data_IF_106221150103
#
_entry.id   IF_106221150103
#
_cell.length_a   1.000
_cell.length_b   1.000
_cell.length_c   1.000
_cell.angle_alpha   90.00
_cell.angle_beta   90.00
_cell.angle_gamma   90.00
#
_symmetry.space_group_name_H-M   'P 1'
#
loop_
_entity.id
_entity.type
_entity.pdbx_description
1 polymer ?
#
# COMPACT_ATOMS: atom_id res chain seq x y z
N UNK A 1 -5.17 14.43 -24.87
CA UNK A 1 -5.09 13.28 -23.38
C UNK A 1 -4.41 12.14 -24.06
N UNK A 2 -3.68 11.81 -25.17
CA UNK A 2 -2.41 11.05 -25.49
C UNK A 2 -0.99 11.29 -24.52
N UNK A 3 -1.04 12.10 -24.60
CA UNK A 3 0.60 12.87 -24.15
C UNK A 3 0.32 12.71 -22.52
N UNK A 4 -0.89 13.14 -21.75
CA UNK A 4 -1.22 12.73 -20.25
C UNK A 4 -0.93 11.13 -20.11
N UNK A 5 -1.68 10.34 -20.75
CA UNK A 5 -1.58 9.05 -21.29
C UNK A 5 -0.63 8.22 -21.20
N UNK A 6 0.62 8.54 -22.31
CA UNK A 6 1.72 8.33 -22.67
C UNK A 6 2.64 8.37 -21.32
N UNK A 7 2.83 9.54 -20.64
CA UNK A 7 3.38 9.85 -19.38
C UNK A 7 3.03 9.25 -18.24
N UNK A 8 1.67 8.99 -17.89
CA UNK A 8 1.09 7.79 -16.85
C UNK A 8 1.92 6.78 -16.74
N UNK A 9 1.91 6.29 -18.13
CA UNK A 9 2.53 4.83 -18.22
C UNK A 9 3.85 4.37 -17.86
N UNK A 10 4.42 5.69 -17.87
CA UNK A 10 6.37 5.94 -17.49
C UNK A 10 6.16 6.21 -16.29
N UNK A 11 5.68 6.64 -16.14
CA UNK A 11 5.74 7.51 -14.04
C UNK A 11 4.07 6.98 -13.46
N UNK A 12 4.01 6.26 -13.78
CA UNK A 12 2.28 5.68 -12.68
C UNK A 12 2.50 6.00 -11.33
N UNK A 13 2.80 6.67 -10.51
CA UNK A 13 3.55 7.32 -9.26
C UNK A 13 2.88 8.81 -9.04
N UNK A 14 2.72 9.06 -10.48
CA UNK A 14 2.57 11.01 -10.24
C UNK A 14 1.12 11.26 -10.34
N UNK A 15 0.52 11.69 -9.13
CA UNK A 15 -0.90 12.62 -9.39
C UNK A 15 -0.55 13.89 -9.89
N UNK A 16 -1.78 14.02 -9.89
CA UNK A 16 -2.51 15.74 -10.36
C UNK A 16 -1.47 16.85 -10.54
N UNK A 17 -0.69 16.80 -9.65
CA UNK A 17 0.32 17.89 -9.17
C UNK A 17 1.42 17.89 -10.11
N UNK A 18 1.96 16.98 -10.72
CA UNK A 18 3.05 16.21 -11.27
C UNK A 18 2.57 16.40 -12.41
N UNK A 19 1.50 15.65 -12.75
CA UNK A 19 0.85 15.90 -14.53
C UNK A 19 0.63 16.97 -14.69
N UNK A 20 0.83 18.19 -13.93
CA UNK A 20 0.31 19.80 -14.09
C UNK A 20 1.79 20.38 -14.77
N UNK A 21 2.78 20.06 -13.57
CA UNK A 21 3.76 19.87 -13.78
C UNK A 21 4.48 19.71 -15.36
N UNK A 22 4.63 18.41 -15.57
CA UNK A 22 5.02 17.84 -17.13
C UNK A 22 4.03 18.57 -17.64
N UNK A 23 2.85 18.58 -17.79
CA UNK A 23 2.40 19.74 -18.93
C UNK A 23 3.14 21.27 -19.05
N UNK A 24 3.48 21.87 -17.87
CA UNK A 24 3.90 22.71 -17.65
C UNK A 24 5.34 23.06 -18.41
N UNK A 25 6.36 21.76 -18.42
CA UNK A 25 7.51 21.72 -18.86
C UNK A 25 7.47 21.53 -20.30
N UNK A 26 6.35 20.98 -20.82
CA UNK A 26 5.50 21.12 -22.53
C UNK A 26 5.37 22.63 -22.93
N UNK A 27 5.40 23.45 -22.48
CA UNK A 27 4.84 24.85 -22.30
C UNK A 27 3.27 24.68 -22.14
N UNK A 28 2.41 23.93 -21.90
CA UNK A 28 0.96 24.01 -21.78
C UNK A 28 0.47 24.18 -20.30
N UNK A 29 0.05 25.45 -20.77
CA UNK A 29 -0.31 25.83 -19.05
C UNK A 29 -1.89 25.58 -18.54
N UNK A 30 -1.96 24.94 -17.92
CA UNK A 30 -3.11 24.42 -17.19
C UNK A 30 -3.92 24.16 -16.28
N UNK A 31 -4.86 24.51 -15.35
CA UNK A 31 -5.10 23.97 -14.09
C UNK A 31 -4.95 22.92 -13.41
N UNK A 32 -4.77 22.42 -12.06
CA UNK A 32 -4.47 21.41 -11.53
C UNK A 32 -5.80 21.16 -11.43
N UNK A 33 -7.52 21.56 -11.70
CA UNK A 33 -8.64 21.46 -11.45
C UNK A 33 -8.96 20.73 -12.82
N UNK A 34 -8.78 21.31 -13.83
CA UNK A 34 -8.69 20.97 -14.97
C UNK A 34 -8.30 18.88 -15.40
N UNK A 35 -6.57 19.36 -15.01
CA UNK A 35 -5.69 17.76 -14.86
C UNK A 35 -6.27 16.82 -14.11
N UNK A 36 -7.11 16.92 -12.94
CA UNK A 36 -7.76 16.27 -12.20
C UNK A 36 -8.99 15.71 -12.84
N UNK A 37 -9.66 16.56 -13.35
CA UNK A 37 -10.93 16.51 -14.13
C UNK A 37 -10.53 15.15 -15.80
N UNK A 38 -9.65 15.86 -16.27
CA UNK A 38 -9.23 14.67 -17.22
C UNK A 38 -8.56 13.25 -17.10
N UNK A 39 -7.95 12.80 -16.03
CA UNK A 39 -7.47 12.37 -15.37
C UNK A 39 -8.69 11.21 -14.48
N UNK A 40 -9.75 12.02 -13.77
CA UNK A 40 -10.55 10.73 -14.13
C UNK A 40 -11.54 10.63 -15.53
N UNK A 41 -11.76 11.54 -15.96
CA UNK A 41 -12.48 10.62 -17.16
C UNK A 41 -11.62 9.82 -18.05
N UNK A 42 -10.65 9.37 -17.44
CA UNK A 42 -9.58 8.24 -18.20
C UNK A 42 -9.41 7.21 -17.15
N UNK A 43 -10.04 7.38 -15.70
CA UNK A 43 -10.06 6.45 -15.28
C UNK A 43 -8.32 5.84 -14.33
N UNK A 44 -7.74 7.39 -14.51
CA UNK A 44 -5.98 7.60 -14.31
C UNK A 44 -5.85 7.88 -12.81
N UNK A 45 -5.15 7.20 -11.82
CA UNK A 45 -5.50 7.49 -10.30
C UNK A 45 -3.57 7.37 -10.10
N UNK A 46 -2.88 8.03 -9.11
CA UNK A 46 -1.67 7.68 -8.59
C UNK A 46 -1.26 6.65 -8.25
N UNK A 47 -0.48 5.84 -8.38
CA UNK A 47 -0.32 4.54 -7.77
C UNK A 47 0.52 4.82 -6.40
N UNK A 48 -0.08 4.86 -5.14
CA UNK A 48 1.19 5.11 -4.04
C UNK A 48 1.56 3.75 -3.59
N UNK A 49 2.69 3.67 -3.19
CA UNK A 49 3.45 2.34 -2.38
C UNK A 49 2.08 1.98 -0.99
N UNK A 50 1.92 0.72 -1.10
CA UNK A 50 0.99 -0.08 -0.06
C UNK A 50 2.11 0.25 1.41
N UNK A 51 1.51 -0.09 2.35
CA UNK A 51 2.09 -0.22 3.35
C UNK A 51 3.12 -1.81 3.09
N UNK A 52 4.26 -1.87 2.98
CA UNK A 52 4.89 -3.43 2.89
C UNK A 52 5.52 -3.46 4.17
N UNK A 53 4.25 -4.25 5.13
CA UNK A 53 4.31 -5.08 6.02
C UNK A 53 5.81 -6.16 6.34
N UNK A 54 6.15 -6.33 5.09
CA UNK A 54 7.14 -7.74 5.20
C UNK A 54 8.32 -7.08 4.88
N UNK A 55 8.37 -5.77 4.58
CA UNK A 55 9.80 -4.93 4.69
C UNK A 55 10.38 -5.25 5.58
N UNK A 56 10.41 -5.52 6.55
CA UNK A 56 10.76 -5.79 8.31
C UNK A 56 11.14 -7.30 8.39
N UNK A 57 12.46 -7.62 7.82
CA UNK A 57 13.51 -8.24 9.05
C UNK A 57 14.47 -8.98 8.37
N UNK A 58 15.71 -8.96 8.85
CA UNK A 58 16.66 -9.80 8.90
C UNK A 58 16.37 -11.18 8.70
N UNK A 59 17.18 -12.23 7.87
CA UNK A 59 16.22 -13.37 7.29
C UNK A 59 16.69 -14.05 8.40
N UNK A 60 17.14 -13.82 9.96
CA UNK A 60 17.54 -14.37 11.11
C UNK A 60 16.11 -14.77 11.85
N UNK A 61 14.95 -14.58 11.33
CA UNK A 61 13.78 -14.39 11.92
C UNK A 61 12.68 -15.10 10.71
N UNK A 62 13.38 -15.17 10.09
CA UNK A 62 12.44 -16.37 9.01
C UNK A 62 12.47 -17.60 9.63
N UNK A 63 11.20 -18.58 10.19
CA UNK A 63 11.32 -19.57 10.54
C UNK A 63 10.29 -20.54 9.76
N UNK A 64 10.47 -22.03 9.50
CA UNK A 64 9.82 -22.64 8.53
C UNK A 64 8.09 -22.75 9.82
N UNK A 65 7.19 -22.66 8.72
CA UNK A 65 6.10 -22.78 9.37
C UNK A 65 5.15 -24.12 10.07
N UNK A 66 5.59 -24.51 10.93
CA UNK A 66 5.68 -26.18 11.57
C UNK A 66 4.15 -26.91 11.41
N UNK A 67 3.29 -26.42 11.30
CA UNK A 67 2.18 -26.62 11.11
C UNK A 67 1.71 -26.93 9.26
N UNK A 68 2.18 -26.70 8.84
CA UNK A 68 2.22 -26.55 7.44
C UNK A 68 2.21 -28.33 6.81
N UNK A 69 0.88 -29.13 6.37
CA UNK A 69 0.21 -30.12 6.30
C UNK A 69 0.05 -30.95 7.07
N UNK A 70 0.35 -30.43 8.57
CA UNK A 70 -0.25 -31.49 9.58
C UNK A 70 -1.94 -31.22 10.05
N UNK A 71 -2.45 -33.27 9.42
CA UNK A 71 -3.39 -32.64 9.78
C UNK A 71 -4.12 -32.41 11.74
N UNK A 72 -5.00 -31.69 12.00
CA UNK A 72 -5.58 -31.72 12.98
C UNK A 72 -7.41 -32.57 13.07
N UNK A 73 -6.79 -33.63 14.09
CA UNK A 73 -7.35 -35.07 13.93
C UNK A 73 -8.40 -34.60 15.36
N UNK A 74 -7.65 -34.42 16.21
CA UNK A 74 -8.40 -33.93 17.47
C UNK A 74 -8.32 -32.74 18.67
N UNK A 75 -9.27 -32.35 19.12
CA UNK A 75 -9.13 -31.55 20.19
C UNK A 75 -7.78 -31.35 20.71
N UNK A 76 -7.47 -30.13 21.50
CA UNK A 76 -6.11 -29.81 22.14
C UNK A 76 -4.69 -30.63 21.23
N UNK A 77 -4.76 -30.60 20.22
CA UNK A 77 -3.83 -30.55 19.26
C UNK A 77 -3.32 -29.62 18.69
N UNK A 78 -3.44 -28.39 18.63
CA UNK A 78 -3.20 -27.48 18.08
C UNK A 78 -3.78 -26.05 18.48
N UNK A 79 -2.77 -24.69 19.03
CA UNK A 79 -3.13 -24.63 20.21
C UNK A 79 -2.46 -22.47 19.02
N UNK A 80 -3.45 -21.80 19.19
CA UNK A 80 -3.15 -20.24 18.79
C UNK A 80 -3.33 -19.46 19.76
N UNK A 81 -2.44 -18.70 20.08
CA UNK A 81 -2.61 -16.94 21.06
C UNK A 81 -2.08 -16.12 20.11
N UNK A 82 -3.01 -14.66 20.39
CA UNK A 82 -2.45 -13.45 19.98
C UNK A 82 -2.63 -12.85 20.66
N UNK A 83 -1.67 -11.68 20.70
CA UNK A 83 -1.30 -10.37 21.59
C UNK A 83 -1.73 -9.33 21.14
N UNK A 84 -2.39 -8.54 21.64
CA UNK A 84 -3.20 -7.69 20.99
C UNK A 84 -2.98 -6.07 21.76
N UNK A 85 -2.40 -4.99 21.27
CA UNK A 85 -2.14 -4.03 21.92
C UNK A 85 -2.88 -2.78 21.83
N UNK A 86 -3.46 -2.48 23.14
CA UNK A 86 -4.54 -2.03 23.38
C UNK A 86 -3.90 -0.33 23.70
N UNK A 87 -3.96 0.90 22.91
CA UNK A 87 -3.46 2.25 23.38
C UNK A 87 -4.26 3.10 24.62
N UNK A 88 -3.73 2.86 25.42
CA UNK A 88 -4.34 3.91 26.27
C UNK A 88 -3.56 5.11 26.60
N UNK A 89 -4.37 6.30 27.67
CA UNK A 89 -3.73 7.42 27.87
C UNK A 89 -2.20 7.86 28.23
N UNK A 90 -1.63 6.76 29.11
CA UNK A 90 -0.52 6.70 29.13
C UNK A 90 0.31 5.22 29.06
N UNK A 91 0.33 4.89 28.00
CA UNK A 91 1.00 3.59 27.03
C UNK A 91 0.30 2.74 26.40
N UNK A 92 0.25 1.41 26.41
CA UNK A 92 -0.34 -0.38 26.01
C UNK A 92 -0.55 -0.52 27.00
N UNK A 93 -1.65 -1.44 26.74
CA UNK A 93 -2.05 -2.89 27.42
C UNK A 93 -2.08 -3.77 26.58
N UNK A 94 -1.65 -4.64 27.06
CA UNK A 94 -1.32 -6.38 26.63
C UNK A 94 -2.83 -6.87 26.58
N UNK A 95 -3.40 -7.45 25.97
CA UNK A 95 -4.24 -8.43 26.06
C UNK A 95 -4.00 -9.61 24.85
N UNK A 96 -4.03 -10.95 25.92
CA UNK A 96 -3.87 -11.92 25.32
C UNK A 96 -5.03 -13.07 25.46
N UNK A 97 -5.93 -13.54 24.11
CA UNK A 97 -6.73 -14.72 23.74
C UNK A 97 -6.58 -16.05 23.06
#
# INVERSE_FOLDING_TARGET
MRLMDEHYLEHPTEGVKRMRDFLLTLGIRVNHKRVRRLLRLMGLMAIYPRRNLIRLRQAKYIRPYLLRDLQVVRPNQVWAIDITYIPVPRGFLYLTA
#
